data_IF_681737657614
#
_entry.id   IF_681737657614
#
_cell.length_a   1.000
_cell.length_b   1.000
_cell.length_c   1.000
_cell.angle_alpha   90.00
_cell.angle_beta   90.00
_cell.angle_gamma   90.00
#
_symmetry.space_group_name_H-M   'P 1'
#
loop_
_entity.id
_entity.type
_entity.pdbx_description
1 polymer ?
#
# COMPACT_ATOMS: atom_id res chain seq x y z
N UNK A 1 -26.45 -53.83 -2.25
CA UNK A 1 -26.19 -53.90 -3.78
C UNK A 1 -27.06 -52.46 -3.55
N UNK A 2 -26.14 -51.58 -3.86
CA UNK A 2 -26.34 -49.72 -4.44
C UNK A 2 -25.39 -49.71 -5.12
N UNK A 3 -25.55 -49.42 -5.83
CA UNK A 3 -24.68 -48.84 -7.38
C UNK A 3 -24.54 -47.25 -7.29
N UNK A 4 -22.96 -46.88 -6.90
CA UNK A 4 -22.54 -45.78 -7.61
C UNK A 4 -22.70 -45.01 -9.05
N UNK A 5 -22.90 -44.13 -9.53
CA UNK A 5 -22.82 -44.06 -10.66
C UNK A 5 -21.12 -43.35 -11.35
N UNK A 6 -20.87 -43.52 -12.33
CA UNK A 6 -19.48 -43.64 -12.95
C UNK A 6 -19.52 -42.10 -13.22
N UNK A 7 -18.87 -40.96 -12.64
CA UNK A 7 -18.22 -39.60 -13.33
C UNK A 7 -17.16 -39.95 -14.37
N UNK A 8 -17.53 -40.43 -15.40
CA UNK A 8 -16.32 -40.00 -16.80
C UNK A 8 -15.97 -38.74 -16.74
N UNK A 9 -14.83 -38.50 -16.68
CA UNK A 9 -13.79 -37.41 -16.57
C UNK A 9 -13.13 -37.90 -17.87
N UNK A 10 -13.03 -36.85 -18.93
CA UNK A 10 -12.59 -37.32 -20.47
C UNK A 10 -10.93 -36.87 -20.30
N UNK A 11 -10.12 -37.98 -20.54
CA UNK A 11 -8.94 -37.70 -20.55
C UNK A 11 -8.08 -36.52 -21.45
N UNK A 12 -7.78 -35.63 -20.81
CA UNK A 12 -7.00 -34.82 -22.69
C UNK A 12 -6.08 -35.49 -23.07
N UNK A 13 -6.23 -36.12 -23.63
CA UNK A 13 -4.99 -36.34 -25.08
C UNK A 13 -4.42 -35.76 -25.77
N UNK A 14 -4.09 -34.61 -24.94
CA UNK A 14 -3.00 -33.80 -26.52
C UNK A 14 -2.17 -34.34 -26.80
N UNK A 15 -1.96 -34.33 -28.55
CA UNK A 15 -0.94 -35.08 -29.21
C UNK A 15 0.48 -33.86 -28.92
N UNK A 16 1.35 -34.70 -29.04
CA UNK A 16 2.84 -34.09 -28.70
C UNK A 16 3.30 -32.97 -29.80
N UNK A 17 3.00 -32.06 -29.64
CA UNK A 17 3.57 -30.91 -31.11
C UNK A 17 4.68 -31.18 -31.62
N UNK A 18 5.23 -32.15 -32.55
CA UNK A 18 6.12 -32.05 -33.19
C UNK A 18 7.22 -30.60 -33.21
N UNK A 19 8.25 -30.16 -32.55
CA UNK A 19 9.18 -28.82 -32.91
C UNK A 19 10.21 -29.41 -33.94
N UNK A 20 9.89 -28.99 -35.08
CA UNK A 20 11.33 -29.26 -36.11
C UNK A 20 12.42 -28.35 -35.43
N UNK A 21 13.57 -28.58 -35.17
CA UNK A 21 14.99 -27.47 -34.91
C UNK A 21 15.19 -26.78 -36.04
N UNK A 22 14.95 -25.42 -35.74
CA UNK A 22 15.20 -24.30 -36.21
C UNK A 22 16.56 -24.47 -36.20
N UNK A 23 16.68 -24.36 -37.87
CA UNK A 23 18.01 -24.04 -38.43
C UNK A 23 18.47 -22.64 -38.38
N UNK A 24 19.96 -22.29 -37.20
CA UNK A 24 20.36 -21.34 -36.69
C UNK A 24 21.63 -21.17 -38.16
N UNK A 25 20.73 -20.20 -39.11
CA UNK A 25 21.62 -19.71 -40.22
C UNK A 25 22.87 -18.83 -39.53
N UNK A 26 24.01 -19.01 -39.57
CA UNK A 26 25.16 -17.81 -39.48
C UNK A 26 24.71 -16.65 -40.08
N UNK A 27 24.40 -15.54 -39.06
CA UNK A 27 24.44 -14.17 -39.59
C UNK A 27 26.08 -14.04 -39.68
N UNK A 28 26.68 -13.85 -40.95
CA UNK A 28 27.87 -12.87 -41.03
C UNK A 28 27.40 -11.23 -40.61
N UNK A 29 27.72 -11.16 -39.16
CA UNK A 29 27.96 -9.37 -39.26
C UNK A 29 28.80 -9.18 -39.53
N UNK A 30 28.90 -8.44 -40.45
CA UNK A 30 30.09 -7.53 -40.71
C UNK A 30 31.17 -6.25 -39.94
N UNK A 31 31.89 -6.40 -39.69
CA UNK A 31 32.19 -5.53 -38.60
C UNK A 31 32.02 -4.18 -39.17
N UNK A 32 31.21 -3.37 -38.09
CA UNK A 32 30.73 -2.11 -38.34
C UNK A 32 32.26 -1.19 -37.78
N UNK A 33 32.50 -0.37 -38.45
CA UNK A 33 33.56 0.23 -38.75
C UNK A 33 32.87 1.40 -37.47
N UNK A 34 33.94 1.32 -36.31
CA UNK A 34 33.64 2.26 -34.71
C UNK A 34 34.87 2.94 -35.13
N UNK A 35 34.71 4.29 -36.41
CA UNK A 35 35.69 5.35 -35.89
C UNK A 35 35.72 5.77 -34.53
N UNK A 36 37.06 6.86 -34.22
CA UNK A 36 36.99 7.07 -32.62
C UNK A 36 35.62 8.36 -32.93
N UNK A 37 34.78 8.28 -32.36
CA UNK A 37 34.22 9.62 -31.96
C UNK A 37 34.94 10.45 -31.20
N UNK A 38 35.45 11.76 -31.31
CA UNK A 38 36.05 12.53 -30.71
C UNK A 38 34.48 12.86 -29.78
N UNK A 39 34.74 12.20 -28.62
CA UNK A 39 34.04 13.07 -27.17
C UNK A 39 35.03 13.79 -26.65
N UNK A 40 34.64 15.01 -26.83
CA UNK A 40 35.10 15.99 -26.72
C UNK A 40 34.34 16.07 -25.10
N UNK A 41 35.22 16.80 -24.02
CA UNK A 41 34.71 17.29 -22.67
C UNK A 41 32.93 17.71 -22.70
N UNK A 42 32.09 17.08 -22.61
CA UNK A 42 30.78 18.03 -22.41
C UNK A 42 31.45 18.52 -21.52
N UNK A 43 30.99 19.95 -21.39
CA UNK A 43 31.48 20.58 -20.00
C UNK A 43 30.00 20.94 -19.62
N UNK A 44 29.88 19.60 -18.85
CA UNK A 44 28.75 19.81 -17.70
C UNK A 44 28.74 20.40 -16.65
N UNK A 45 28.56 22.00 -16.67
CA UNK A 45 28.87 22.84 -15.63
C UNK A 45 28.36 22.18 -14.11
N UNK A 46 29.32 22.69 -12.79
CA UNK A 46 28.69 22.03 -11.97
C UNK A 46 27.73 22.76 -11.21
N UNK A 47 26.32 22.38 -11.37
CA UNK A 47 25.50 22.87 -11.16
C UNK A 47 24.09 22.24 -10.81
N UNK A 48 23.39 21.18 -11.46
CA UNK A 48 22.16 20.92 -10.95
C UNK A 48 21.38 19.77 -10.46
N UNK A 49 22.48 18.92 -10.87
CA UNK A 49 22.63 17.69 -10.27
C UNK A 49 22.78 17.73 -8.49
N UNK A 50 23.76 18.44 -7.85
CA UNK A 50 23.72 18.37 -6.78
C UNK A 50 22.62 19.03 -5.99
N UNK A 51 21.78 19.82 -6.23
CA UNK A 51 20.91 20.63 -5.49
C UNK A 51 19.59 19.55 -5.62
N UNK A 52 19.65 19.03 -6.85
CA UNK A 52 18.60 17.73 -7.00
C UNK A 52 18.64 17.04 -6.10
N UNK A 53 19.99 16.36 -5.95
CA UNK A 53 19.73 15.32 -5.02
C UNK A 53 19.96 15.16 -3.58
N UNK A 54 20.97 16.82 -3.10
CA UNK A 54 19.85 17.44 -1.55
C UNK A 54 18.25 17.68 -1.54
N UNK A 55 17.91 18.43 -2.52
CA UNK A 55 16.60 18.20 -2.35
C UNK A 55 15.97 16.67 -2.06
N UNK A 56 16.17 15.84 -2.99
CA UNK A 56 15.55 14.12 -2.52
C UNK A 56 16.52 13.91 -1.13
N UNK A 57 17.24 13.97 -1.31
CA UNK A 57 17.64 13.81 0.46
C UNK A 57 16.43 14.47 1.80
N UNK A 58 16.94 15.59 1.17
CA UNK A 58 15.54 16.47 2.38
C UNK A 58 14.23 15.71 1.88
N UNK A 59 13.36 15.62 1.20
CA UNK A 59 12.05 14.60 0.63
C UNK A 59 12.30 13.51 1.56
N UNK A 60 13.44 12.41 1.24
CA UNK A 60 13.36 11.45 2.10
C UNK A 60 13.05 11.28 3.02
N UNK A 61 13.90 12.26 4.19
CA UNK A 61 14.26 12.43 5.69
C UNK A 61 12.81 12.97 6.27
N UNK A 62 12.22 14.13 5.74
CA UNK A 62 11.08 14.40 5.76
C UNK A 62 9.90 13.39 5.31
N UNK A 63 9.78 12.80 4.63
CA UNK A 63 8.95 11.34 4.62
C UNK A 63 8.93 10.99 5.39
N UNK A 64 10.37 9.75 5.83
CA UNK A 64 10.52 9.37 6.84
C UNK A 64 10.46 10.06 8.27
N UNK A 65 10.37 11.55 8.37
CA UNK A 65 9.91 11.78 9.68
C UNK A 65 8.04 11.68 9.77
N UNK A 66 7.78 11.63 8.65
CA UNK A 66 6.16 11.67 8.62
C UNK A 66 5.49 10.88 8.87
N UNK A 67 6.70 9.46 8.40
CA UNK A 67 5.92 7.74 9.06
C UNK A 67 6.70 7.78 10.67
N UNK A 68 7.35 7.99 11.01
CA UNK A 68 8.21 7.96 12.36
C UNK A 68 7.20 8.67 13.42
N UNK A 69 6.26 9.67 12.88
CA UNK A 69 5.19 10.38 14.07
C UNK A 69 4.03 9.83 13.65
N UNK A 70 3.40 8.88 12.37
CA UNK A 70 2.87 8.06 12.55
C UNK A 70 2.72 6.49 13.42
N UNK A 71 3.96 6.06 13.27
CA UNK A 71 4.24 4.95 14.14
C UNK A 71 4.11 5.52 16.11
N UNK A 72 3.71 6.61 16.09
CA UNK A 72 3.75 7.24 17.64
C UNK A 72 2.25 7.44 18.00
N UNK A 73 1.40 6.29 19.04
CA UNK A 73 0.23 5.93 19.15
C UNK A 73 -0.88 7.34 19.47
N UNK A 74 0.66 8.28 20.59
CA UNK A 74 -0.35 9.28 21.44
C UNK A 74 -0.41 10.81 20.99
N UNK A 75 0.59 10.71 19.69
CA UNK A 75 1.09 11.65 18.93
C UNK A 75 -0.18 12.09 17.57
N UNK A 76 -0.69 13.39 17.76
CA UNK A 76 -1.30 14.15 16.42
C UNK A 76 -1.01 14.70 16.17
N UNK A 77 -1.74 15.82 15.24
CA UNK A 77 -0.67 16.91 14.26
C UNK A 77 -1.28 17.91 14.81
N UNK A 78 -2.45 18.13 15.80
CA UNK A 78 -2.42 19.08 16.65
C UNK A 78 -1.82 19.57 17.98
N UNK A 79 -1.40 18.96 18.32
CA UNK A 79 0.27 18.50 19.37
C UNK A 79 1.37 19.18 19.01
N UNK A 80 1.62 18.79 17.80
CA UNK A 80 2.68 18.59 16.94
C UNK A 80 2.79 19.48 15.79
N UNK A 81 3.61 20.90 15.44
CA UNK A 81 3.14 21.62 14.70
C UNK A 81 3.73 21.29 13.45
N UNK A 82 5.60 20.69 13.13
CA UNK A 82 5.79 20.06 12.72
C UNK A 82 5.24 18.50 12.04
N UNK A 83 4.77 18.03 12.76
CA UNK A 83 4.17 16.60 12.15
C UNK A 83 2.90 17.24 11.05
N UNK A 84 2.12 18.71 11.74
CA UNK A 84 0.35 19.02 11.22
C UNK A 84 1.65 19.74 9.67
N UNK A 85 2.85 19.60 9.75
CA UNK A 85 3.49 20.76 8.33
C UNK A 85 3.71 20.12 7.35
N UNK A 86 4.39 18.27 7.93
CA UNK A 86 4.13 17.18 7.10
C UNK A 86 2.88 16.41 6.40
N UNK A 87 2.28 16.68 7.28
CA UNK A 87 0.68 16.16 6.97
C UNK A 87 0.03 17.08 5.81
N UNK A 88 -0.27 18.66 5.81
CA UNK A 88 -0.39 19.03 5.21
C UNK A 88 0.42 19.13 3.38
N UNK A 89 1.48 19.15 4.18
CA UNK A 89 2.61 18.70 2.81
C UNK A 89 2.02 17.54 1.88
N UNK A 90 2.15 15.93 2.48
CA UNK A 90 1.78 15.05 2.21
C UNK A 90 0.26 15.16 1.25
N UNK A 91 -0.85 15.90 1.80
CA UNK A 91 -2.48 16.25 1.11
C UNK A 91 -2.09 17.03 0.09
N UNK A 92 -0.70 17.56 -0.07
CA UNK A 92 -0.80 18.78 -1.37
C UNK A 92 -0.01 18.14 -2.11
N UNK A 93 1.27 17.69 -1.86
CA UNK A 93 2.58 17.38 -2.87
C UNK A 93 2.48 15.89 -3.19
N UNK A 94 2.04 15.45 -3.82
CA UNK A 94 1.82 14.00 -4.92
C UNK A 94 3.37 13.05 -4.73
N UNK A 95 3.84 13.76 -5.13
CA UNK A 95 5.30 13.20 -4.97
C UNK A 95 5.85 12.96 -3.68
N UNK A 96 5.36 14.27 -2.61
CA UNK A 96 5.58 13.86 -1.32
C UNK A 96 4.92 12.65 -0.87
N UNK A 97 3.40 12.42 -1.63
CA UNK A 97 2.80 11.38 -0.49
C UNK A 97 3.14 10.00 -1.43
N UNK A 98 3.72 9.77 -2.37
CA UNK A 98 4.33 9.03 -3.22
C UNK A 98 5.59 8.50 -2.40
N UNK A 99 6.57 9.68 -2.30
CA UNK A 99 7.62 8.95 -1.33
C UNK A 99 7.52 8.20 -0.11
N UNK A 100 6.63 9.07 0.68
CA UNK A 100 6.14 8.12 2.16
C UNK A 100 5.83 6.99 1.87
N UNK A 101 4.89 6.90 0.57
CA UNK A 101 4.17 5.50 0.12
C UNK A 101 5.10 4.39 0.60
N UNK A 102 6.51 4.29 -0.29
CA UNK A 102 7.03 3.74 -0.80
C UNK A 102 8.08 3.83 0.45
N UNK A 103 8.32 4.59 1.13
CA UNK A 103 9.19 4.41 2.50
C UNK A 103 8.07 3.70 3.68
N UNK A 104 7.23 3.89 3.84
CA UNK A 104 6.09 2.84 4.58
C UNK A 104 6.02 1.52 4.14
N UNK A 105 5.59 1.36 1.96
CA UNK A 105 6.12 -0.28 1.96
C UNK A 105 7.20 -0.75 2.45
N UNK A 106 8.05 -0.12 2.00
CA UNK A 106 9.63 -0.56 2.15
C UNK A 106 9.72 -1.26 3.71
N UNK A 107 8.93 -0.50 4.77
CA UNK A 107 9.34 -0.86 6.06
C UNK A 107 7.92 -2.29 6.13
N UNK A 108 7.75 -2.59 5.60
CA UNK A 108 5.75 -3.56 5.80
C UNK A 108 4.72 -3.15 6.27
N UNK A 109 4.74 -1.55 5.96
CA UNK A 109 3.75 -0.62 6.47
C UNK A 109 2.64 -0.32 5.29
N UNK A 110 1.26 -0.58 6.01
CA UNK A 110 0.71 -0.11 4.64
C UNK A 110 -0.40 1.59 5.26
N UNK A 111 -0.39 2.41 4.01
CA UNK A 111 -1.09 3.42 4.92
C UNK A 111 -2.58 3.42 4.99
N UNK A 112 -3.02 3.92 5.62
CA UNK A 112 -4.61 3.50 5.48
C UNK A 112 -4.84 5.09 5.59
N UNK A 113 -4.99 5.50 5.93
CA UNK A 113 -5.62 7.07 5.99
C UNK A 113 -4.85 8.33 6.43
N UNK A 114 -4.41 9.75 6.01
CA UNK A 114 -4.18 10.34 6.18
C UNK A 114 -4.77 12.05 6.25
N UNK A 115 -5.36 12.28 7.18
CA UNK A 115 -6.21 13.54 7.49
C UNK A 115 -5.46 14.34 8.58
N UNK A 116 -5.43 15.35 8.44
CA UNK A 116 -5.56 16.79 9.62
C UNK A 116 -5.87 16.60 11.06
N UNK A 117 -6.22 15.69 11.48
CA UNK A 117 -6.99 15.18 12.53
C UNK A 117 -6.57 14.10 12.99
N UNK A 118 -6.45 13.14 11.81
CA UNK A 118 -5.55 11.97 12.57
C UNK A 118 -4.66 11.73 12.28
N UNK A 119 -3.94 12.48 11.97
CA UNK A 119 -2.37 12.73 11.31
C UNK A 119 -2.33 11.30 9.80
N UNK A 120 -1.03 10.94 9.75
CA UNK A 120 -0.87 9.58 8.83
C UNK A 120 -1.09 8.01 10.11
N UNK A 121 -1.83 7.10 9.37
CA UNK A 121 -2.40 6.16 10.06
C UNK A 121 -2.07 4.70 9.64
N UNK A 122 -0.93 4.34 9.87
CA UNK A 122 0.23 3.66 9.38
C UNK A 122 -0.50 1.86 10.16
N UNK A 123 -0.52 1.30 9.61
CA UNK A 123 -0.89 -0.43 9.45
C UNK A 123 0.20 -1.23 9.21
N UNK A 124 0.62 -2.81 9.71
CA UNK A 124 1.19 -3.69 9.21
C UNK A 124 0.65 -4.32 8.16
N UNK A 125 1.49 -4.64 7.23
CA UNK A 125 1.13 -5.47 6.09
C UNK A 125 0.87 -7.10 6.83
N UNK A 126 0.58 -8.37 6.67
CA UNK A 126 0.16 -9.28 6.97
C UNK A 126 1.21 -10.10 7.13
N UNK A 127 2.60 -9.89 6.32
CA UNK A 127 3.38 -10.43 6.62
C UNK A 127 4.62 -9.78 7.01
N UNK A 128 4.74 -8.45 7.65
CA UNK A 128 5.42 -7.53 8.54
C UNK A 128 5.21 -7.65 10.03
N UNK A 129 6.63 -7.31 10.53
CA UNK A 129 7.18 -7.19 11.58
C UNK A 129 6.15 -6.24 12.45
N UNK A 130 5.60 -5.38 11.53
CA UNK A 130 3.92 -4.98 12.41
C UNK A 130 2.27 -5.59 12.44
N UNK A 131 2.75 -6.37 11.66
CA UNK A 131 1.60 -7.16 11.42
C UNK A 131 0.88 -7.51 13.18
N UNK A 132 -0.60 -6.90 13.40
CA UNK A 132 -1.27 -7.00 14.82
C UNK A 132 -1.57 -8.99 14.66
N UNK A 133 -1.13 -9.47 15.25
CA UNK A 133 -2.07 -10.26 15.46
C UNK A 133 -3.13 -10.33 15.97
N UNK A 134 -3.64 -11.42 16.32
CA UNK A 134 -5.19 -11.60 17.19
C UNK A 134 -4.86 -12.11 18.57
N UNK A 135 -3.79 -12.40 18.99
CA UNK A 135 -3.23 -12.72 20.16
C UNK A 135 -2.83 -10.92 20.66
N UNK A 136 -2.35 -10.54 20.08
CA UNK A 136 -1.75 -8.85 20.25
C UNK A 136 -3.02 -7.78 21.09
N UNK A 137 -4.07 -8.30 20.09
CA UNK A 137 -5.72 -7.37 20.11
C UNK A 137 -6.04 -8.26 21.28
N UNK A 138 -6.04 -9.24 21.54
CA UNK A 138 -6.54 -10.09 22.86
C UNK A 138 -5.96 -9.54 24.19
N UNK A 139 -5.04 -9.52 24.50
CA UNK A 139 -3.96 -8.85 25.37
C UNK A 139 -4.11 -7.44 25.57
N UNK A 140 -4.30 -6.35 24.56
CA UNK A 140 -4.88 -5.02 24.45
C UNK A 140 -6.61 -5.03 25.24
N UNK A 141 -7.19 -5.89 25.11
CA UNK A 141 -8.89 -5.55 24.79
C UNK A 141 -9.61 -6.31 26.04
N UNK A 142 -8.50 -7.10 26.99
CA UNK A 142 -8.39 -7.94 27.77
C UNK A 142 -8.53 -7.77 29.21
N UNK A 143 -8.59 -6.29 29.89
CA UNK A 143 -7.83 -5.87 30.88
C UNK A 143 -9.14 -5.62 31.43
N UNK A 144 -9.72 -5.48 32.89
CA UNK A 144 -10.72 -5.42 33.57
C UNK A 144 -11.22 -3.57 33.16
N UNK A 145 -10.00 -2.85 32.96
CA UNK A 145 -10.40 -1.05 33.11
C UNK A 145 -10.55 -1.30 31.64
N UNK A 146 -10.52 -1.85 31.04
CA UNK A 146 -10.63 -1.57 29.49
C UNK A 146 -12.13 -1.85 28.88
N UNK A 147 -13.02 -1.60 29.50
CA UNK A 147 -14.52 -2.08 29.43
C UNK A 147 -14.74 -0.88 27.94
N UNK A 148 -14.67 -0.02 28.46
CA UNK A 148 -15.10 0.83 27.64
C UNK A 148 -14.37 0.82 26.11
N UNK A 149 -13.06 0.50 26.03
CA UNK A 149 -12.14 0.54 24.68
C UNK A 149 -13.10 -0.79 23.63
N UNK A 150 -12.87 -1.51 24.88
CA UNK A 150 -13.80 -2.82 24.28
C UNK A 150 -15.32 -2.28 23.74
N UNK A 151 -16.20 -2.05 24.44
CA UNK A 151 -17.57 -1.52 24.25
C UNK A 151 -17.16 -0.29 22.68
N UNK A 152 -16.17 0.24 22.78
CA UNK A 152 -15.95 1.06 21.39
C UNK A 152 -15.45 0.34 20.24
N UNK A 153 -14.69 -0.06 20.06
CA UNK A 153 -14.67 -1.35 19.13
C UNK A 153 -15.44 -2.52 18.85
N UNK A 154 -16.53 -2.82 20.07
CA UNK A 154 -17.62 -3.51 19.25
C UNK A 154 -18.44 -2.40 18.58
N UNK A 155 -18.75 -1.31 18.85
CA UNK A 155 -19.84 0.27 18.38
C UNK A 155 -18.97 -0.06 16.74
N UNK A 156 -17.44 0.50 16.60
CA UNK A 156 -16.68 0.76 15.56
C UNK A 156 -16.89 -0.64 14.60
N UNK A 157 -16.87 -1.71 15.08
CA UNK A 157 -17.30 -3.04 14.14
C UNK A 157 -18.54 -3.07 13.56
N UNK A 158 -19.76 -3.15 14.42
CA UNK A 158 -20.81 -2.99 14.36
C UNK A 158 -21.12 -2.07 13.34
N UNK A 159 -20.48 -0.49 13.55
CA UNK A 159 -20.91 0.76 12.12
C UNK A 159 -20.42 0.40 11.15
N UNK A 160 -18.95 -0.99 10.95
CA UNK A 160 -18.13 -1.11 9.34
C UNK A 160 -19.13 -2.10 9.08
N UNK A 161 -19.64 -2.98 9.85
CA UNK A 161 -20.88 -3.66 9.36
C UNK A 161 -21.78 -3.38 8.83
N UNK A 162 -22.29 -2.13 9.51
CA UNK A 162 -23.85 -1.32 9.08
C UNK A 162 -23.32 -0.90 7.69
N UNK A 163 -22.49 -0.13 7.54
CA UNK A 163 -21.72 0.81 6.70
C UNK A 163 -22.08 -0.27 5.36
N UNK A 164 -21.33 -1.51 5.39
CA UNK A 164 -20.64 -2.12 4.03
C UNK A 164 -21.63 -3.23 4.23
N UNK A 165 -23.08 -3.40 4.67
CA UNK A 165 -23.83 -4.38 4.53
C UNK A 165 -24.75 -3.98 3.14
N UNK A 166 -24.70 -4.29 2.08
CA UNK A 166 -25.56 -3.85 0.75
C UNK A 166 -27.07 -3.82 1.20
N UNK A 167 -27.63 -2.73 0.80
CA UNK A 167 -29.10 -2.87 1.28
C UNK A 167 -29.51 -3.19 -0.23
N UNK A 168 -31.24 -3.50 0.04
CA UNK A 168 -31.67 -4.52 -0.95
C UNK A 168 -31.35 -3.96 -2.63
N UNK A 169 -31.36 -2.17 -2.01
CA UNK A 169 -31.68 -1.35 -3.89
C UNK A 169 -29.89 -1.44 -4.31
N UNK A 170 -29.00 -1.73 -3.31
CA UNK A 170 -27.27 -1.81 -3.74
C UNK A 170 -27.44 -3.14 -4.15
N UNK A 171 -27.74 -4.08 -3.92
CA UNK A 171 -28.02 -5.62 -4.41
C UNK A 171 -28.69 -5.47 -6.02
N UNK A 172 -29.22 -4.43 -6.83
CA UNK A 172 -30.09 -4.59 -8.05
C UNK A 172 -29.02 -3.55 -8.54
N UNK A 173 -27.94 -2.89 -8.43
CA UNK A 173 -26.89 -2.40 -9.04
C UNK A 173 -25.49 -3.26 -9.05
N UNK A 174 -25.32 -3.91 -10.30
CA UNK A 174 -24.22 -4.64 -10.74
C UNK A 174 -22.79 -4.19 -10.80
N UNK A 175 -22.68 -2.28 -10.68
CA UNK A 175 -21.60 -1.66 -10.15
C UNK A 175 -21.47 -1.13 -9.10
N UNK A 176 -22.11 -1.36 -8.25
CA UNK A 176 -22.13 -0.76 -6.94
C UNK A 176 -21.01 -1.45 -6.11
N UNK A 177 -19.99 -0.57 -5.38
CA UNK A 177 -18.59 -1.12 -4.55
C UNK A 177 -19.00 -0.50 -3.09
N UNK A 178 -19.28 -0.93 -2.26
CA UNK A 178 -19.70 -0.86 -0.74
C UNK A 178 -18.94 -0.28 -0.59
N UNK A 179 -18.23 1.35 -0.13
CA UNK A 179 -16.85 1.67 0.54
C UNK A 179 -17.13 2.28 1.58
N UNK A 180 -16.10 1.86 2.48
CA UNK A 180 -16.14 2.34 4.19
C UNK A 180 -15.16 3.05 4.36
N UNK A 181 -14.82 4.48 5.06
CA UNK A 181 -13.82 4.89 5.18
C UNK A 181 -14.29 5.39 6.71
N UNK A 182 -12.77 5.24 7.26
CA UNK A 182 -12.23 5.82 8.86
C UNK A 182 -13.36 6.61 9.04
N UNK A 183 -13.56 7.90 8.06
CA UNK A 183 -14.36 9.17 8.61
C UNK A 183 -15.58 9.04 8.93
N UNK A 184 -16.34 8.58 7.68
CA UNK A 184 -17.76 7.62 7.78
C UNK A 184 -18.38 6.50 9.26
N UNK A 185 -16.86 5.94 9.31
CA UNK A 185 -17.41 5.05 10.35
C UNK A 185 -17.84 6.31 12.03
N UNK A 186 -16.73 7.11 12.12
CA UNK A 186 -16.73 8.30 13.46
C UNK A 186 -17.80 9.01 13.24
N UNK A 187 -18.18 9.30 11.78
CA UNK A 187 -19.90 10.45 11.60
C UNK A 187 -20.90 9.46 11.88
N UNK A 188 -21.04 7.99 11.83
CA UNK A 188 -22.30 6.98 12.07
C UNK A 188 -22.38 7.10 13.48
N UNK A 189 -21.31 6.33 14.27
CA UNK A 189 -21.02 6.03 15.68
C UNK A 189 -21.46 7.91 16.85
N UNK A 190 -21.46 8.76 15.95
CA UNK A 190 -21.76 9.58 16.64
C UNK A 190 -22.99 10.10 16.48
N UNK A 191 -23.98 9.98 15.52
CA UNK A 191 -25.30 9.85 15.37
C UNK A 191 -26.44 9.10 16.97
#
# INVERSE_FOLDING_TARGET
MSREPDTGVPDPQGDPIDADPIDGGSIDADPVDGGPVDGGPVDGGPGDGGRGAERRRADAHEASRLVSFGLRPRLVPARDPDYRDLVRRYLREAEFAALTQAIAAGLGLVVLDVSERAGLVPAGADDSAFAVRIGDYARRAGGEHRAADRLLHALAQLAVAALAYPRPADLADASYVGRVSVHGVDAFVRE
#
